data_IF_944938182929
#
_entry.id   IF_944938182929
#
_cell.length_a   1.000
_cell.length_b   1.000
_cell.length_c   1.000
_cell.angle_alpha   90.00
_cell.angle_beta   90.00
_cell.angle_gamma   90.00
#
_symmetry.space_group_name_H-M   'P 1'
#
loop_
_entity.id
_entity.type
_entity.pdbx_description
1 polymer ?
#
# COMPACT_ATOMS: atom_id res chain seq x y z
N UNK A 1 -8.42 -13.52 -20.93
CA UNK A 1 -8.90 -12.22 -20.27
C UNK A 1 -8.32 -12.37 -18.92
N UNK A 2 -7.89 -12.52 -17.53
CA UNK A 2 -7.56 -13.02 -16.56
C UNK A 2 -6.05 -13.04 -16.58
N UNK A 3 -5.30 -14.07 -17.31
CA UNK A 3 -3.84 -13.91 -17.56
C UNK A 3 -3.24 -12.73 -18.20
N UNK A 4 -3.89 -11.94 -18.74
CA UNK A 4 -3.80 -10.40 -19.48
C UNK A 4 -3.79 -9.90 -18.10
N UNK A 5 -4.73 -9.44 -17.04
CA UNK A 5 -4.14 -8.29 -16.78
C UNK A 5 -3.48 -8.65 -15.31
N UNK A 6 -2.82 -9.60 -15.12
CA UNK A 6 -1.65 -10.05 -14.07
C UNK A 6 -0.25 -9.90 -15.25
N UNK A 7 -0.59 -10.04 -16.75
CA UNK A 7 0.75 -10.08 -17.52
C UNK A 7 0.83 -8.54 -17.59
N UNK A 8 0.11 -7.61 -17.84
CA UNK A 8 -0.16 -5.79 -17.85
C UNK A 8 0.05 -5.60 -16.62
N UNK A 9 -0.08 -5.97 -15.81
CA UNK A 9 0.01 -5.50 -14.49
C UNK A 9 1.81 -5.36 -13.93
N UNK A 10 2.16 -7.01 -14.06
CA UNK A 10 3.63 -6.90 -14.32
C UNK A 10 4.05 -6.26 -15.58
N UNK A 11 4.07 -6.29 -16.94
CA UNK A 11 4.67 -5.63 -17.68
C UNK A 11 5.11 -3.72 -17.21
N UNK A 12 3.76 -3.33 -16.36
CA UNK A 12 4.02 -1.95 -16.03
C UNK A 12 4.87 -1.82 -14.76
N UNK A 13 5.08 -2.84 -14.22
CA UNK A 13 6.30 -2.86 -13.44
C UNK A 13 7.47 -2.95 -13.69
N UNK A 14 7.57 -3.89 -14.45
CA UNK A 14 8.89 -3.82 -15.65
C UNK A 14 9.55 -2.78 -15.91
N UNK A 15 8.17 -2.32 -16.37
CA UNK A 15 8.68 -0.81 -17.24
C UNK A 15 8.83 0.32 -16.57
N UNK A 16 8.18 -0.05 -14.82
CA UNK A 16 8.37 1.43 -14.16
C UNK A 16 10.05 1.08 -13.46
N UNK A 17 10.58 -0.24 -13.32
CA UNK A 17 12.07 -0.62 -12.79
C UNK A 17 12.68 0.00 -13.80
N UNK A 18 12.58 -0.58 -15.28
CA UNK A 18 13.56 -0.07 -16.75
C UNK A 18 14.13 1.10 -16.69
N UNK A 19 12.55 1.95 -16.63
CA UNK A 19 12.82 3.48 -16.62
C UNK A 19 13.26 4.14 -14.93
N UNK A 20 14.19 2.97 -14.50
CA UNK A 20 14.86 3.92 -13.11
C UNK A 20 13.81 4.66 -11.93
N UNK A 21 12.52 4.85 -12.36
CA UNK A 21 11.69 5.94 -11.96
C UNK A 21 11.10 5.39 -10.43
N UNK A 22 11.72 4.44 -9.83
CA UNK A 22 11.31 3.19 -9.21
C UNK A 22 11.96 4.02 -7.20
N UNK A 23 11.30 5.45 -6.57
CA UNK A 23 12.10 5.59 -5.23
C UNK A 23 11.81 4.13 -4.26
N UNK A 24 13.32 4.23 -4.31
CA UNK A 24 13.40 3.53 -3.03
C UNK A 24 12.97 3.40 -1.99
N UNK A 25 11.96 4.73 -1.82
CA UNK A 25 11.06 4.66 -1.03
C UNK A 25 9.41 4.07 -0.52
N UNK A 26 9.59 3.71 -2.35
CA UNK A 26 8.18 2.87 -2.75
C UNK A 26 8.73 1.46 -2.06
N UNK A 27 9.55 1.24 -2.28
CA UNK A 27 10.28 -0.21 -2.52
C UNK A 27 10.09 -0.61 -1.22
N UNK A 28 10.48 0.84 -0.01
CA UNK A 28 10.15 0.25 1.38
C UNK A 28 8.55 0.40 1.82
N UNK A 29 7.83 1.42 1.57
CA UNK A 29 6.34 0.92 1.47
C UNK A 29 5.53 -0.68 1.32
N UNK A 30 6.64 -0.89 0.25
CA UNK A 30 6.14 -2.63 -0.42
C UNK A 30 6.57 -3.34 1.37
N UNK A 31 7.49 -3.33 1.26
CA UNK A 31 8.45 -4.18 2.49
C UNK A 31 7.71 -4.05 3.54
N UNK A 32 7.12 -2.95 4.17
CA UNK A 32 6.85 -2.51 5.36
C UNK A 32 5.64 -3.73 5.44
N UNK A 33 5.21 -4.33 7.04
CA UNK A 33 4.32 -4.63 7.49
C UNK A 33 3.68 -4.23 8.82
N UNK A 34 2.28 -3.90 8.31
CA UNK A 34 1.63 -3.38 10.05
C UNK A 34 1.60 -4.60 10.81
N UNK A 35 0.95 -4.22 12.07
CA UNK A 35 0.72 -4.90 12.94
C UNK A 35 -0.11 -4.20 13.96
N UNK A 36 -0.62 -5.56 14.84
CA UNK A 36 -1.62 -5.17 15.86
C UNK A 36 -3.05 -5.05 15.20
N UNK A 37 -4.17 -4.05 15.47
CA UNK A 37 -5.38 -3.35 14.77
C UNK A 37 -5.27 -2.85 13.61
N UNK A 38 -4.24 -2.35 13.26
CA UNK A 38 -4.17 -2.08 12.08
C UNK A 38 -3.59 -3.29 10.76
N UNK A 39 -3.34 -4.52 11.05
CA UNK A 39 -2.96 -5.11 10.30
C UNK A 39 -4.18 -5.53 9.02
N UNK A 40 -3.87 -5.72 7.95
CA UNK A 40 -4.63 -6.20 6.87
C UNK A 40 -4.38 -7.58 6.34
N UNK A 41 -5.03 -8.33 6.21
CA UNK A 41 -4.77 -9.89 5.08
C UNK A 41 -3.56 -9.66 4.11
N UNK A 42 -2.91 -8.86 3.50
CA UNK A 42 -2.29 -8.20 2.42
C UNK A 42 -1.05 -8.04 3.05
N UNK A 43 -0.62 -7.60 4.28
CA UNK A 43 0.25 -7.61 5.29
C UNK A 43 1.08 -8.55 5.14
N UNK A 44 0.61 -10.29 4.99
CA UNK A 44 1.16 -10.94 5.33
C UNK A 44 1.41 -11.81 3.65
N UNK A 45 1.19 -10.95 2.72
CA UNK A 45 1.32 -11.34 1.57
C UNK A 45 3.15 -10.97 1.54
N UNK A 46 3.30 -11.60 -0.03
CA UNK A 46 5.04 -11.44 -0.66
C UNK A 46 4.87 -9.86 -1.23
N UNK A 47 5.90 -9.35 -1.30
CA UNK A 47 6.05 -8.09 -1.82
C UNK A 47 5.56 -8.38 -3.26
N UNK A 48 5.40 -8.88 -4.40
CA UNK A 48 5.05 -8.86 -5.33
C UNK A 48 3.72 -9.38 -5.34
N UNK A 49 3.04 -9.66 -4.39
CA UNK A 49 1.40 -9.52 -4.24
C UNK A 49 0.91 -8.06 -3.88
N UNK A 50 1.61 -7.56 -3.09
CA UNK A 50 1.21 -6.63 -2.50
C UNK A 50 1.62 -5.17 -3.79
N UNK A 51 2.56 -5.52 -4.36
CA UNK A 51 2.69 -4.58 -5.61
C UNK A 51 1.56 -4.71 -6.64
N UNK A 52 0.92 -5.68 -6.63
CA UNK A 52 0.05 -6.34 -7.86
C UNK A 52 -1.16 -5.51 -7.43
N UNK A 53 -1.44 -5.43 -5.93
CA UNK A 53 -2.45 -4.69 -5.13
C UNK A 53 -2.48 -3.42 -5.31
N UNK A 54 -1.09 -2.72 -4.92
CA UNK A 54 -1.00 -1.01 -5.23
C UNK A 54 -1.22 -0.71 -6.52
N UNK A 55 -0.79 -1.99 -7.82
CA UNK A 55 -0.78 -1.41 -9.07
C UNK A 55 -2.25 -1.31 -9.51
N UNK A 56 -3.30 -1.94 -8.65
CA UNK A 56 -4.23 -2.04 -9.20
C UNK A 56 -5.14 -0.84 -7.93
N UNK A 57 -4.77 0.48 -7.30
CA UNK A 57 -4.87 1.23 -6.84
C UNK A 57 -5.95 0.96 -5.52
N UNK A 58 -5.51 -0.29 -5.23
CA UNK A 58 -5.68 -0.03 -3.81
C UNK A 58 -5.07 -0.43 -2.76
N UNK A 59 -5.60 -0.38 -1.02
CA UNK A 59 -4.58 -0.63 -0.37
C UNK A 59 -5.02 -1.38 0.83
N UNK A 60 -6.58 -2.65 0.22
CA UNK A 60 -7.06 -3.48 1.20
C UNK A 60 -7.42 -3.98 -0.20
N UNK A 61 -7.45 -5.56 -0.26
CA UNK A 61 -7.69 -6.42 -1.38
C UNK A 61 -7.70 -7.73 -0.06
N UNK A 62 -8.74 -8.76 -0.08
CA UNK A 62 -9.02 -9.39 0.33
C UNK A 62 -9.97 -10.71 -0.50
N UNK A 63 -10.20 -11.88 -0.08
CA UNK A 63 -10.82 -13.02 -0.83
C UNK A 63 -12.18 -12.63 -0.38
N UNK A 64 -13.22 -13.23 -1.14
CA UNK A 64 -14.54 -13.07 -0.96
C UNK A 64 -15.02 -13.45 0.47
N UNK A 65 -14.72 -14.32 1.45
CA UNK A 65 -15.09 -14.79 2.48
C UNK A 65 -14.26 -14.26 3.33
N UNK A 66 -13.28 -13.65 3.29
CA UNK A 66 -12.78 -12.17 4.29
C UNK A 66 -13.12 -11.01 4.31
N UNK A 67 -13.75 -10.28 2.94
CA UNK A 67 -14.73 -9.50 2.96
C UNK A 67 -15.80 -9.61 4.02
N UNK A 68 -16.82 -10.89 3.48
CA UNK A 68 -17.91 -11.42 4.72
C UNK A 68 -17.48 -10.99 6.11
N UNK A 69 -16.45 -11.71 6.66
CA UNK A 69 -15.85 -11.91 8.16
C UNK A 69 -15.93 -10.32 8.64
N UNK A 70 -15.95 -9.54 7.48
CA UNK A 70 -15.43 -7.79 8.43
C UNK A 70 -17.05 -7.15 7.95
N UNK A 71 -17.63 -8.00 7.42
CA UNK A 71 -18.92 -6.77 7.47
C UNK A 71 -19.10 -6.18 6.23
N UNK A 72 -18.84 -6.83 4.96
CA UNK A 72 -18.69 -6.37 3.53
C UNK A 72 -18.70 -7.15 2.90
N UNK A 73 -19.15 -7.09 1.73
CA UNK A 73 -20.12 -7.75 0.52
C UNK A 73 -19.09 -6.93 -0.96
N UNK A 74 -18.71 -8.10 -1.43
CA UNK A 74 -18.72 -7.60 -3.08
C UNK A 74 -19.75 -6.99 -3.91
N UNK A 75 -19.34 -6.20 -4.63
CA UNK A 75 -20.34 -5.44 -5.40
C UNK A 75 -20.69 -6.66 -6.32
N UNK A 76 -22.01 -6.89 -6.85
CA UNK A 76 -22.21 -7.11 -8.21
C UNK A 76 -21.33 -7.08 -9.47
N UNK A 77 -21.03 -7.44 -10.20
CA UNK A 77 -20.19 -7.37 -11.94
C UNK A 77 -18.71 -6.81 -11.52
N UNK A 78 -18.44 -6.65 -9.77
CA UNK A 78 -16.62 -6.68 -9.49
C UNK A 78 -15.39 -7.55 -10.01
N UNK A 79 -14.97 -7.05 -10.53
CA UNK A 79 -13.20 -7.74 -11.53
C UNK A 79 -12.60 -7.90 -10.86
N UNK A 80 -12.21 -9.68 -10.17
CA UNK A 80 -11.42 -9.84 -8.91
C UNK A 80 -9.82 -9.26 -9.86
N UNK A 81 -9.00 -9.24 -8.73
CA UNK A 81 -7.33 -9.11 -8.94
C UNK A 81 -6.97 -10.55 -8.29
N UNK A 82 -5.62 -10.84 -9.17
CA UNK A 82 -5.71 -12.12 -8.62
C UNK A 82 -4.14 -12.04 -8.17
N UNK A 83 -3.72 -12.82 -7.29
CA UNK A 83 -2.70 -12.91 -6.21
C UNK A 83 -1.88 -14.15 -6.51
N UNK A 84 -0.86 -14.07 -6.49
CA UNK A 84 -0.19 -15.73 -6.41
C UNK A 84 0.37 -16.44 -4.80
N UNK A 85 -0.10 -17.44 -4.70
CA UNK A 85 -0.02 -18.38 -3.59
C UNK A 85 0.86 -19.67 -3.99
N UNK A 86 1.59 -20.02 -2.66
CA UNK A 86 2.45 -20.83 -3.32
C UNK A 86 1.37 -22.22 -2.58
N UNK A 87 1.09 -23.50 -3.53
CA UNK A 87 1.10 -24.92 -2.99
C UNK A 87 2.08 -25.24 -2.41
N UNK A 88 2.04 -25.53 -1.09
CA UNK A 88 2.75 -26.54 -0.28
C UNK A 88 2.45 -27.61 0.15
N UNK A 89 2.98 -28.51 0.26
CA UNK A 89 2.81 -29.79 0.70
C UNK A 89 4.04 -30.31 1.84
N UNK A 90 3.70 -31.02 2.78
CA UNK A 90 4.60 -31.13 4.52
C UNK A 90 4.65 -32.73 3.57
N UNK A 91 5.99 -32.61 3.93
CA UNK A 91 7.03 -33.98 4.07
C UNK A 91 6.87 -34.31 5.52
N UNK A 92 6.59 -35.41 5.87
CA UNK A 92 7.29 -36.23 7.16
C UNK A 92 8.24 -36.96 6.45
N UNK A 93 9.36 -36.75 7.47
CA UNK A 93 11.06 -37.58 7.29
C UNK A 93 9.87 -38.99 7.73
N UNK A 94 10.35 -40.06 7.12
CA UNK A 94 10.64 -41.28 7.79
C UNK A 94 11.00 -41.98 9.11
N UNK A 95 11.65 -41.01 9.72
CA UNK A 95 11.76 -41.22 10.60
C UNK A 95 10.90 -40.84 11.91
N UNK A 96 10.44 -41.82 12.66
CA UNK A 96 9.16 -41.86 13.96
C UNK A 96 10.00 -41.32 14.87
N UNK A 97 10.60 -40.64 15.00
CA UNK A 97 11.31 -40.68 16.66
C UNK A 97 10.99 -39.07 17.07
N UNK A 98 11.14 -37.91 16.03
CA UNK A 98 10.99 -36.54 15.82
C UNK A 98 10.00 -36.21 15.12
N UNK A 99 8.69 -35.59 15.56
CA UNK A 99 7.62 -35.12 14.78
C UNK A 99 7.81 -33.68 14.72
N UNK A 100 9.19 -32.73 15.11
CA UNK A 100 9.57 -31.22 14.60
C UNK A 100 9.93 -31.26 13.19
N UNK A 101 10.66 -32.74 12.46
CA UNK A 101 11.20 -32.60 11.54
C UNK A 101 10.22 -32.00 10.25
N UNK A 102 9.06 -31.86 10.31
CA UNK A 102 8.51 -32.00 9.17
C UNK A 102 8.22 -30.85 8.22
N UNK A 103 9.26 -31.29 7.12
CA UNK A 103 9.62 -30.19 5.97
C UNK A 103 7.92 -29.45 4.99
N UNK A 104 8.12 -28.57 4.96
CA UNK A 104 7.25 -27.79 4.22
C UNK A 104 7.89 -27.50 2.75
N UNK A 105 7.45 -28.26 1.75
CA UNK A 105 7.98 -27.59 0.36
C UNK A 105 6.70 -27.22 -0.16
N UNK A 106 6.99 -25.98 -1.46
CA UNK A 106 6.38 -25.81 -2.78
C UNK A 106 6.88 -26.04 -3.46
N UNK A 107 5.41 -26.82 -4.16
CA UNK A 107 5.13 -27.64 -4.92
C UNK A 107 4.44 -26.66 -6.25
N UNK A 108 4.57 -25.58 -6.37
CA UNK A 108 4.17 -24.95 -7.29
C UNK A 108 2.80 -23.30 -6.89
N UNK A 109 2.71 -22.91 -7.85
CA UNK A 109 1.70 -21.40 -7.34
C UNK A 109 0.44 -21.66 -8.09
N UNK A 110 -0.34 -21.01 -7.34
CA UNK A 110 -1.96 -20.91 -7.45
C UNK A 110 -2.05 -19.47 -7.60
N UNK A 111 -3.34 -19.13 -8.42
CA UNK A 111 -3.83 -17.86 -8.25
C UNK A 111 -5.11 -17.78 -8.14
N UNK A 112 -4.99 -16.77 -6.62
CA UNK A 112 -5.93 -17.11 -5.94
C UNK A 112 -7.04 -14.96 -5.93
N UNK A 113 -8.57 -15.12 -6.39
CA UNK A 113 -8.90 -13.88 -6.86
C UNK A 113 -9.42 -13.20 -5.25
N UNK A 114 -8.65 -11.95 -4.99
CA UNK A 114 -9.52 -10.70 -4.31
C UNK A 114 -9.70 -9.81 -4.95
N UNK A 115 -10.49 -9.44 -4.27
CA UNK A 115 -11.75 -7.96 -4.76
C UNK A 115 -10.84 -6.60 -3.83
N UNK A 116 -10.78 -5.78 -4.38
CA UNK A 116 -10.71 -4.26 -3.90
C UNK A 116 -11.90 -3.61 -2.61
N UNK A 117 -11.10 -2.82 -1.43
CA UNK A 117 -12.04 -2.57 -0.72
C UNK A 117 -13.21 -1.85 -1.38
N UNK A 118 -12.94 -0.63 -2.67
CA UNK A 118 -13.71 0.23 -3.21
C UNK A 118 -14.48 -0.35 -4.57
N UNK A 119 -14.42 -1.73 -4.58
CA UNK A 119 -15.28 -2.75 -5.08
C UNK A 119 -16.68 -3.59 -4.10
N UNK A 120 -16.41 -3.02 -2.71
CA UNK A 120 -16.96 -3.40 -1.82
C UNK A 120 -17.98 -2.84 -0.67
N UNK A 121 -19.28 -2.75 -0.59
CA UNK A 121 -20.18 -2.23 0.32
C UNK A 121 -20.35 -2.90 2.33
N UNK A 122 -20.75 -2.17 2.79
CA UNK A 122 -20.93 -2.52 3.90
C UNK A 122 -20.15 -1.32 5.08
N UNK A 123 -20.01 -2.14 6.39
CA UNK A 123 -19.17 -1.67 7.72
C UNK A 123 -17.90 -0.60 6.88
N UNK A 124 -17.46 0.51 7.63
CA UNK A 124 -16.45 1.13 7.41
C UNK A 124 -15.09 -0.14 8.35
N UNK A 125 -14.28 -0.51 7.28
CA UNK A 125 -13.68 -1.19 7.78
C UNK A 125 -11.80 -0.31 8.12
N UNK A 126 -11.37 -0.82 9.12
CA UNK A 126 -9.94 -0.12 9.47
C UNK A 126 -9.05 -0.04 8.13
N UNK A 127 -9.15 1.32 7.56
CA UNK A 127 -8.15 1.30 6.56
C UNK A 127 -6.63 1.15 7.04
N UNK A 128 -5.89 0.57 6.06
CA UNK A 128 -4.18 0.99 6.31
C UNK A 128 -3.64 2.20 6.52
N UNK A 129 -2.86 2.04 7.90
CA UNK A 129 -2.60 3.22 8.67
C UNK A 129 -0.43 3.59 7.75
N UNK A 130 -0.84 4.47 7.09
CA UNK A 130 0.58 4.74 6.27
C UNK A 130 1.46 5.79 7.22
N UNK A 131 1.15 5.75 8.29
CA UNK A 131 1.72 6.81 9.02
C UNK A 131 2.97 6.27 9.53
N UNK A 132 4.55 6.54 9.02
CA UNK A 132 5.81 5.95 9.70
C UNK A 132 5.51 5.84 11.44
N UNK A 133 6.14 4.83 11.73
CA UNK A 133 6.72 4.67 13.57
C UNK A 133 7.85 5.79 14.07
N UNK A 134 8.01 6.22 13.10
CA UNK A 134 8.88 7.21 13.51
C UNK A 134 8.57 9.07 12.97
N UNK A 135 8.02 9.50 13.37
CA UNK A 135 8.02 10.76 12.66
C UNK A 135 8.95 11.88 12.05
N UNK A 136 9.08 12.46 11.12
CA UNK A 136 10.02 13.50 10.57
C UNK A 136 9.99 14.14 11.92
N UNK A 137 11.37 14.78 12.00
CA UNK A 137 11.85 15.63 12.86
C UNK A 137 11.27 16.90 12.23
N UNK A 138 10.60 17.62 13.39
CA UNK A 138 10.07 19.15 13.52
C UNK A 138 8.35 18.98 12.51
N UNK A 139 8.00 17.56 13.05
CA UNK A 139 6.70 16.98 12.10
C UNK A 139 5.28 17.81 13.23
N UNK A 140 5.51 17.91 14.61
CA UNK A 140 4.76 18.95 14.92
C UNK A 140 4.36 20.45 14.33
N UNK A 141 5.06 20.97 13.96
CA UNK A 141 5.54 22.27 13.21
C UNK A 141 4.41 22.44 11.96
N UNK A 142 3.51 21.62 11.33
CA UNK A 142 2.83 21.43 10.30
C UNK A 142 1.06 21.96 10.98
N UNK A 143 1.05 21.17 12.18
CA UNK A 143 0.06 21.70 12.81
C UNK A 143 0.18 22.76 13.79
N UNK A 144 1.23 23.27 13.98
CA UNK A 144 1.05 24.87 14.45
C UNK A 144 1.25 25.92 13.27
N UNK A 145 1.37 25.26 12.36
CA UNK A 145 1.40 26.38 10.88
C UNK A 145 -0.17 26.38 10.08
N UNK A 146 -1.27 25.02 11.36
CA UNK A 146 -2.62 25.09 10.55
C UNK A 146 -2.62 24.19 9.35
N UNK A 147 -1.45 23.49 9.08
CA UNK A 147 -1.58 22.19 8.37
C UNK A 147 -1.74 20.72 8.73
N UNK A 148 -2.73 19.81 8.35
CA UNK A 148 -3.14 18.68 8.62
C UNK A 148 -2.10 17.34 7.46
N UNK A 149 -1.55 16.96 7.82
CA UNK A 149 -0.40 15.96 7.48
C UNK A 149 -1.11 13.97 7.39
N UNK A 150 -1.39 13.50 6.40
CA UNK A 150 -2.14 11.98 6.12
C UNK A 150 -0.42 11.44 5.65
N UNK A 151 -0.31 9.79 5.83
CA UNK A 151 -0.18 9.33 4.82
C UNK A 151 -0.65 8.49 4.35
N UNK A 152 -0.76 8.28 2.99
CA UNK A 152 -1.62 6.89 1.77
C UNK A 152 -0.74 6.60 0.87
N UNK A 153 -1.33 5.52 0.47
CA UNK A 153 -0.39 4.46 -0.47
C UNK A 153 0.22 5.59 -1.81
N UNK A 154 1.35 5.32 -2.42
CA UNK A 154 1.88 5.84 -3.63
C UNK A 154 0.23 5.58 -4.45
N UNK A 155 0.19 6.84 -5.48
CA UNK A 155 -1.16 6.33 -6.49
C UNK A 155 -0.17 6.37 -7.79
N UNK A 156 1.19 6.55 -7.89
CA UNK A 156 1.75 6.84 -9.17
C UNK A 156 1.99 7.51 -9.54
N UNK A 157 1.65 8.85 -8.76
CA UNK A 157 2.09 10.17 -9.40
C UNK A 157 2.71 11.23 -8.64
N UNK A 158 2.20 11.05 -7.20
CA UNK A 158 3.31 11.88 -6.22
C UNK A 158 3.88 11.39 -5.17
N UNK A 159 5.09 11.95 -4.66
CA UNK A 159 5.51 10.97 -3.16
C UNK A 159 4.55 11.98 -2.31
N UNK A 160 4.42 13.19 -2.44
CA UNK A 160 4.44 14.43 -1.53
C UNK A 160 3.09 15.04 -2.31
N UNK A 161 2.04 15.66 -1.92
CA UNK A 161 1.36 16.47 -2.79
C UNK A 161 0.28 17.73 -1.34
N UNK A 162 0.67 18.84 -1.90
CA UNK A 162 -0.03 19.82 -0.45
C UNK A 162 -1.02 20.06 -1.53
N UNK A 163 -2.45 20.21 -0.51
CA UNK A 163 -3.25 20.94 -1.27
C UNK A 163 -3.72 22.35 -0.56
N UNK A 164 -3.66 23.36 -1.13
CA UNK A 164 -3.53 24.88 -0.60
C UNK A 164 -5.45 25.05 0.30
N UNK A 165 -6.43 24.64 -0.59
CA UNK A 165 -7.81 24.94 -0.01
C UNK A 165 -7.87 24.04 1.47
N UNK A 166 -7.60 23.06 1.61
CA UNK A 166 -7.73 22.20 2.55
C UNK A 166 -6.74 21.82 4.08
N UNK A 167 -5.94 22.69 2.91
CA UNK A 167 -4.53 23.10 4.19
C UNK A 167 -3.40 21.34 4.41
N UNK A 168 -4.10 20.73 3.27
CA UNK A 168 -3.44 19.49 3.46
C UNK A 168 -2.48 18.93 2.91
N UNK A 169 -1.35 18.27 3.87
CA UNK A 169 -0.26 17.37 2.84
C UNK A 169 -0.50 16.27 2.91
N UNK A 170 -0.63 15.55 1.90
CA UNK A 170 -0.62 14.09 1.82
C UNK A 170 0.32 13.50 1.21
N UNK A 171 0.97 12.55 1.86
CA UNK A 171 2.26 11.87 2.07
C UNK A 171 2.19 10.25 1.38
N UNK A 172 3.12 9.76 0.10
CA UNK A 172 3.00 8.74 -0.18
C UNK A 172 4.34 8.43 -0.12
N UNK A 173 4.90 8.73 0.81
CA UNK A 173 6.93 7.89 1.23
C UNK A 173 6.65 8.65 3.02
N UNK A 174 7.93 8.15 3.23
CA UNK A 174 8.31 7.83 4.59
C UNK A 174 9.58 8.83 4.81
N UNK A 175 10.23 9.83 3.79
CA UNK A 175 10.95 10.29 4.10
C UNK A 175 10.88 11.77 4.49
N UNK A 176 11.86 12.04 5.61
CA UNK A 176 11.55 13.53 5.92
C UNK A 176 11.72 15.04 4.58
N UNK A 177 12.08 14.17 3.75
CA UNK A 177 12.75 15.18 2.59
C UNK A 177 11.43 15.35 2.11
N UNK A 178 10.58 14.50 1.87
CA UNK A 178 8.77 15.05 0.84
C UNK A 178 8.26 15.76 2.34
N UNK A 179 8.35 15.12 3.25
CA UNK A 179 7.24 15.74 4.21
C UNK A 179 7.84 17.49 4.42
N UNK A 180 9.21 17.96 3.91
CA UNK A 180 9.69 19.34 4.26
C UNK A 180 9.51 20.01 2.96
N UNK A 181 9.51 19.33 1.53
CA UNK A 181 9.19 19.54 0.40
C UNK A 181 7.86 20.41 0.57
N UNK A 182 6.66 19.52 0.87
CA UNK A 182 5.50 19.80 0.90
C UNK A 182 4.82 20.72 2.23
N UNK A 183 5.95 20.71 3.26
CA UNK A 183 5.66 22.25 4.11
C UNK A 183 5.90 23.29 3.75
N UNK A 184 6.82 23.40 2.94
CA UNK A 184 7.57 24.31 2.40
C UNK A 184 6.08 25.11 1.35
N UNK A 185 5.89 24.14 0.15
CA UNK A 185 4.59 24.75 -0.01
C UNK A 185 3.52 25.16 0.69
N UNK A 186 3.38 24.60 1.93
CA UNK A 186 2.08 25.44 2.17
C UNK A 186 2.48 26.52 3.10
N UNK A 187 3.67 26.92 3.43
CA UNK A 187 4.75 28.34 3.92
C UNK A 187 4.51 29.67 2.79
N UNK A 188 4.78 29.19 1.28
CA UNK A 188 5.12 29.36 0.08
C UNK A 188 3.73 30.49 -0.12
N UNK A 189 2.24 29.23 0.46
CA UNK A 189 1.02 29.82 0.24
C UNK A 189 0.52 30.90 0.95
N UNK A 190 1.02 30.96 2.41
CA UNK A 190 1.05 32.16 3.11
C UNK A 190 1.82 33.17 2.74
N UNK A 191 2.98 32.90 2.21
CA UNK A 191 3.14 34.43 2.28
C UNK A 191 3.11 35.40 0.97
N UNK A 192 2.42 36.34 1.44
CA UNK A 192 1.67 37.61 0.41
C UNK A 192 3.08 37.59 -0.34
N UNK A 193 2.91 37.53 -2.08
CA UNK A 193 3.48 38.00 -2.61
C UNK A 193 3.78 39.48 -2.37
N UNK A 194 5.41 39.75 -2.30
CA UNK A 194 5.86 40.78 -2.33
C UNK A 194 5.38 41.62 -3.65
N UNK A 195 4.46 43.14 -3.37
CA UNK A 195 4.58 43.83 -4.45
C UNK A 195 5.63 44.45 -4.58
N UNK A 196 6.01 44.45 -6.30
CA UNK A 196 6.97 45.27 -6.64
C UNK A 196 6.59 46.07 -6.30
N UNK A 197 7.36 47.41 -6.05
CA UNK A 197 7.01 48.92 -5.30
C UNK A 197 6.79 49.47 -6.32
N UNK A 198 6.04 50.91 -6.37
CA UNK A 198 5.52 51.66 -7.34
C UNK A 198 6.61 52.51 -7.41
#
# INVERSE_FOLDING_TARGET
MEKDLVKTAIQNLLDQFAQQDFPAEIGWQIIRRRSGLHAVPSDSWSPGNRWIMLACGTTDARGFGQWHQVGRRVKSGSKSLYISAPNTRKISSDDEDDPETARTIVTGFRWIPVFRIEDTSGHPVCTADYTPQILPPLFDVAAKLGASVKWQPFDGKALGRYRPSSKEIVLSDQTALTYYHEIMHHLDSQIEPIRPGR
#
